data_IF_483019327079
#
_entry.id   IF_483019327079
#
_cell.length_a   1.000
_cell.length_b   1.000
_cell.length_c   1.000
_cell.angle_alpha   90.00
_cell.angle_beta   90.00
_cell.angle_gamma   90.00
#
_symmetry.space_group_name_H-M   'P 1'
#
loop_
_entity.id
_entity.type
_entity.pdbx_description
1 polymer ?
#
# COMPACT_ATOMS: atom_id res chain seq x y z
N UNK A 1 5.88 -11.77 -0.30
CA UNK A 1 6.30 -10.90 -1.15
C UNK A 1 7.58 -11.43 -2.43
N UNK A 2 8.72 -11.97 -1.73
CA UNK A 2 10.14 -12.62 -2.15
C UNK A 2 9.55 -12.97 -3.56
N UNK A 3 8.93 -13.99 -3.54
CA UNK A 3 9.06 -15.44 -4.60
C UNK A 3 8.28 -14.36 -5.32
N UNK A 4 6.93 -13.48 -5.33
CA UNK A 4 6.38 -12.49 -6.73
C UNK A 4 7.71 -11.74 -7.15
N UNK A 5 8.37 -11.11 -6.24
CA UNK A 5 9.22 -9.60 -6.69
C UNK A 5 10.46 -10.60 -7.61
N UNK A 6 10.98 -11.92 -7.16
CA UNK A 6 11.43 -12.67 -8.10
C UNK A 6 11.47 -13.19 -9.38
N UNK A 7 9.67 -13.79 -9.49
CA UNK A 7 9.39 -14.05 -10.80
C UNK A 7 8.90 -12.74 -10.75
N UNK A 8 8.42 -11.58 -11.05
CA UNK A 8 8.44 -10.55 -11.57
C UNK A 8 9.55 -9.47 -12.34
N UNK A 9 10.67 -10.30 -11.58
CA UNK A 9 11.98 -9.58 -12.05
C UNK A 9 12.53 -10.62 -13.61
N UNK A 10 12.12 -11.60 -13.32
CA UNK A 10 12.75 -13.26 -14.16
C UNK A 10 11.95 -12.71 -15.72
N UNK A 11 10.60 -12.40 -15.59
CA UNK A 11 10.03 -11.84 -16.59
C UNK A 11 9.69 -10.31 -17.24
N UNK A 12 10.06 -9.63 -16.48
CA UNK A 12 10.29 -8.40 -16.65
C UNK A 12 8.88 -7.56 -16.51
N UNK A 13 7.74 -7.99 -15.62
CA UNK A 13 6.87 -7.42 -15.42
C UNK A 13 6.66 -6.48 -14.14
N UNK A 14 6.13 -5.36 -14.33
CA UNK A 14 6.41 -4.37 -12.86
C UNK A 14 5.56 -5.34 -11.69
N UNK A 15 6.13 -4.90 -10.84
CA UNK A 15 6.15 -5.42 -9.20
C UNK A 15 5.85 -4.22 -8.52
N UNK A 16 4.22 -3.74 -8.14
CA UNK A 16 4.25 -2.81 -7.17
C UNK A 16 4.35 -3.66 -5.63
N UNK A 17 5.27 -3.00 -4.71
CA UNK A 17 5.31 -3.60 -3.66
C UNK A 17 4.24 -2.65 -2.75
N UNK A 18 3.42 -3.34 -1.86
CA UNK A 18 2.43 -2.58 -0.93
C UNK A 18 3.33 -2.08 0.30
N UNK A 19 3.04 -0.89 0.73
CA UNK A 19 3.69 -0.02 1.83
C UNK A 19 3.49 -1.00 3.10
N UNK A 20 2.82 -1.64 3.35
CA UNK A 20 2.04 -2.32 4.10
C UNK A 20 2.53 -4.15 3.86
N UNK A 21 3.52 -4.09 3.13
CA UNK A 21 4.44 -5.60 2.94
C UNK A 21 5.30 -5.92 4.22
N UNK A 22 5.50 -7.60 4.22
CA UNK A 22 6.13 -7.89 4.80
C UNK A 22 7.58 -7.46 4.48
N UNK A 23 8.13 -7.30 3.40
CA UNK A 23 9.33 -7.25 3.33
C UNK A 23 9.56 -5.18 2.99
N UNK A 24 10.91 -4.37 3.26
CA UNK A 24 11.20 -3.03 3.28
C UNK A 24 10.95 -3.08 1.86
N UNK A 25 11.44 -1.74 1.38
CA UNK A 25 11.43 -0.99 0.41
C UNK A 25 12.83 -1.46 -0.24
N UNK A 26 14.08 -1.59 0.60
CA UNK A 26 15.50 -1.88 0.02
C UNK A 26 15.68 -3.13 -0.11
N UNK A 27 14.84 -3.93 0.54
CA UNK A 27 15.39 -5.35 -0.07
C UNK A 27 14.35 -5.98 -1.21
N UNK A 28 13.26 -5.31 -1.55
CA UNK A 28 12.63 -5.61 -2.74
C UNK A 28 12.97 -5.13 -3.76
N UNK A 29 13.87 -3.54 -3.74
CA UNK A 29 14.74 -3.22 -4.90
C UNK A 29 15.66 -4.12 -5.12
N UNK A 30 16.61 -4.67 -4.21
CA UNK A 30 17.51 -5.79 -4.29
C UNK A 30 17.03 -6.72 -5.45
N UNK A 31 16.15 -7.15 -4.74
CA UNK A 31 15.57 -8.23 -5.53
C UNK A 31 15.09 -7.93 -7.27
N UNK A 32 13.94 -6.82 -7.17
CA UNK A 32 13.64 -6.82 -8.51
C UNK A 32 13.84 -5.07 -8.65
N UNK A 33 15.03 -4.53 -9.17
CA UNK A 33 15.40 -3.75 -9.36
C UNK A 33 15.71 -3.09 -10.72
N UNK A 34 14.90 -3.67 -11.53
CA UNK A 34 14.12 -3.26 -13.33
C UNK A 34 12.94 -3.54 -12.92
N UNK A 35 11.80 -3.46 -12.08
CA UNK A 35 10.85 -3.56 -12.37
C UNK A 35 9.68 -3.39 -10.89
N UNK A 36 10.75 -2.63 -10.30
CA UNK A 36 9.92 -2.46 -8.55
C UNK A 36 8.96 -1.04 -8.75
N UNK A 37 7.57 -0.77 -8.15
CA UNK A 37 6.90 0.36 -7.71
C UNK A 37 6.92 -0.10 -6.66
N UNK A 38 6.81 1.10 -6.28
CA UNK A 38 5.78 1.60 -4.69
C UNK A 38 4.53 2.56 -4.71
N UNK A 39 3.89 1.71 -3.83
CA UNK A 39 2.29 2.16 -3.24
C UNK A 39 2.34 2.42 -2.07
N UNK A 40 1.89 4.13 -2.19
CA UNK A 40 2.04 5.01 -0.84
C UNK A 40 0.73 4.73 -0.65
N UNK A 41 0.35 5.00 0.49
CA UNK A 41 -0.55 5.75 1.59
C UNK A 41 -0.31 7.15 1.76
N UNK A 42 -1.18 8.08 1.92
CA UNK A 42 -1.46 9.48 2.27
C UNK A 42 -0.49 9.31 4.18
N UNK A 43 0.48 9.79 4.45
CA UNK A 43 1.01 10.04 6.02
C UNK A 43 0.95 11.43 5.88
N UNK A 44 0.17 12.60 6.17
CA UNK A 44 0.11 13.78 6.33
C UNK A 44 0.60 14.91 7.71
N UNK A 45 0.46 13.75 8.80
CA UNK A 45 1.25 13.99 9.93
C UNK A 45 2.56 14.73 10.08
N UNK A 46 2.81 16.03 11.01
CA UNK A 46 4.16 16.19 11.01
C UNK A 46 4.62 16.87 9.59
N UNK A 47 3.80 17.52 8.55
CA UNK A 47 4.56 17.97 7.18
C UNK A 47 4.82 17.15 6.76
N UNK A 48 4.02 15.62 6.04
CA UNK A 48 4.29 14.65 5.79
C UNK A 48 5.58 14.24 6.03
N UNK A 49 6.43 14.13 7.38
CA UNK A 49 7.87 13.88 7.65
C UNK A 49 7.89 11.75 7.46
N UNK A 50 6.95 11.18 7.60
CA UNK A 50 7.25 9.41 7.51
C UNK A 50 6.57 9.60 5.42
N UNK A 51 6.00 10.12 5.01
CA UNK A 51 5.62 10.35 3.53
C UNK A 51 6.91 10.41 3.05
N UNK A 52 7.40 11.54 3.10
CA UNK A 52 8.43 11.70 2.86
C UNK A 52 9.80 11.19 2.47
N UNK A 53 9.74 11.14 3.85
CA UNK A 53 11.00 9.74 3.73
C UNK A 53 10.98 8.60 3.50
N UNK A 54 10.01 7.89 3.32
CA UNK A 54 9.48 6.61 2.84
C UNK A 54 9.88 7.28 0.86
N UNK A 55 9.41 8.19 0.52
CA UNK A 55 9.55 8.81 -1.11
C UNK A 55 11.32 9.09 -1.09
N UNK A 56 12.42 9.83 -0.25
CA UNK A 56 13.52 9.56 -0.19
C UNK A 56 14.28 8.10 -0.21
N UNK A 57 14.09 7.45 0.69
CA UNK A 57 14.36 5.78 1.11
C UNK A 57 13.71 5.06 -0.39
N UNK A 58 12.72 5.16 -1.10
CA UNK A 58 12.33 4.69 -2.59
C UNK A 58 13.14 5.09 -3.61
N UNK A 59 13.77 6.47 -3.50
CA UNK A 59 14.78 7.16 -4.38
C UNK A 59 16.10 6.53 -4.00
N UNK A 60 16.84 6.92 -3.03
CA UNK A 60 17.81 5.84 -2.90
C UNK A 60 18.04 4.30 -3.21
N UNK A 61 16.73 3.73 -2.64
CA UNK A 61 16.77 2.26 -3.32
C UNK A 61 16.59 1.87 -4.63
N UNK A 62 16.68 3.04 -5.76
CA UNK A 62 16.24 2.91 -6.94
C UNK A 62 15.39 2.32 -7.27
N UNK A 63 14.40 2.35 -6.62
CA UNK A 63 12.58 2.28 -6.93
C UNK A 63 12.37 2.93 -8.14
N UNK A 64 11.23 2.14 -9.44
CA UNK A 64 11.39 2.30 -11.08
C UNK A 64 10.21 3.66 -10.64
N UNK A 65 8.92 3.46 -9.96
CA UNK A 65 7.85 3.81 -10.30
C UNK A 65 7.25 4.75 -8.61
N UNK A 66 6.64 5.37 -8.23
CA UNK A 66 5.94 5.74 -7.26
C UNK A 66 4.20 5.75 -7.96
N UNK A 67 3.66 5.12 -6.65
CA UNK A 67 2.75 5.36 -7.08
C UNK A 67 1.42 5.75 -5.82
N UNK A 68 0.59 7.08 -5.99
CA UNK A 68 0.21 7.82 -5.20
C UNK A 68 -1.30 7.21 -4.91
N UNK A 69 -1.69 6.39 -3.71
CA UNK A 69 -3.05 5.65 -3.55
C UNK A 69 -3.99 7.32 -3.08
N UNK A 70 -5.32 7.23 -3.85
CA UNK A 70 -5.62 8.25 -3.55
C UNK A 70 -7.66 8.11 -3.06
N UNK A 71 -8.08 7.21 -3.67
CA UNK A 71 -9.17 5.96 -3.66
C UNK A 71 -9.51 5.68 -1.95
N UNK A 72 -9.05 6.64 -0.84
CA UNK A 72 -8.77 5.67 0.58
C UNK A 72 -9.34 7.29 1.41
N UNK A 73 -10.69 7.72 0.97
CA UNK A 73 -10.70 9.57 1.88
C UNK A 73 -11.15 8.77 2.88
N UNK A 74 -11.96 7.87 3.75
CA UNK A 74 -12.22 7.40 4.56
C UNK A 74 -11.34 5.88 5.18
N UNK A 75 -11.90 5.27 6.23
CA UNK A 75 -11.20 4.06 6.31
C UNK A 75 -12.66 2.99 6.66
N UNK A 76 -12.94 2.20 5.94
CA UNK A 76 -14.12 1.45 5.73
C UNK A 76 -13.92 0.01 5.98
N UNK A 77 -15.34 -0.40 7.02
CA UNK A 77 -15.97 -1.68 7.51
C UNK A 77 -15.88 -2.88 6.49
N UNK A 78 -15.07 -3.72 5.87
CA UNK A 78 -15.38 -5.01 5.45
C UNK A 78 -16.13 -5.67 6.10
N UNK A 79 -17.23 -6.21 5.37
CA UNK A 79 -18.30 -7.30 6.13
C UNK A 79 -17.57 -8.21 6.29
N UNK A 80 -16.73 -9.03 5.39
CA UNK A 80 -16.24 -10.27 5.34
C UNK A 80 -15.06 -10.47 6.67
N UNK A 81 -14.59 -9.43 6.96
CA UNK A 81 -13.18 -9.23 7.75
C UNK A 81 -14.27 -8.72 9.23
N UNK A 82 -15.77 -8.45 9.11
CA UNK A 82 -16.64 -8.49 10.21
C UNK A 82 -17.02 -9.76 10.69
N UNK A 83 -17.70 -10.47 9.62
CA UNK A 83 -17.92 -11.96 9.82
C UNK A 83 -16.93 -13.05 10.25
N UNK A 84 -15.65 -12.93 9.78
CA UNK A 84 -14.47 -13.25 10.46
C UNK A 84 -14.36 -13.39 11.55
N UNK A 85 -14.58 -12.20 12.11
CA UNK A 85 -13.92 -11.78 13.53
C UNK A 85 -12.37 -11.28 13.27
N UNK A 86 -11.77 -10.80 12.22
CA UNK A 86 -10.74 -10.72 12.12
C UNK A 86 -10.55 -9.16 12.15
N UNK A 87 -11.10 -8.13 13.24
CA UNK A 87 -11.21 -6.79 13.23
C UNK A 87 -9.97 -6.19 14.25
N UNK A 88 -9.68 -4.97 13.68
CA UNK A 88 -8.85 -3.99 14.41
C UNK A 88 -9.69 -3.60 15.25
N UNK A 89 -8.68 -3.54 16.05
CA UNK A 89 -7.50 -4.38 17.09
C UNK A 89 -8.38 -6.12 16.66
N UNK A 90 -6.76 -6.28 16.04
CA UNK A 90 -6.71 -7.79 16.05
C UNK A 90 -6.91 -8.36 17.83
N UNK A 91 -7.68 -9.45 17.67
CA UNK A 91 -7.70 -10.34 19.03
C UNK A 91 -7.86 -11.57 18.33
N UNK A 92 -7.19 -12.45 18.94
CA UNK A 92 -6.68 -13.92 18.90
C UNK A 92 -7.68 -14.70 19.52
N UNK A 93 -9.10 -14.82 18.91
CA UNK A 93 -10.12 -15.56 19.93
C UNK A 93 -10.02 -17.13 19.77
N UNK A 94 -10.53 -17.55 20.68
CA UNK A 94 -11.00 -19.22 20.69
C UNK A 94 -10.83 -19.74 19.13
N UNK A 95 -12.19 -19.20 18.57
CA UNK A 95 -12.25 -19.90 17.36
C UNK A 95 -11.46 -20.00 15.97
N UNK A 96 -10.46 -18.36 16.05
CA UNK A 96 -9.03 -18.22 15.17
C UNK A 96 -8.27 -19.36 15.57
N UNK A 97 -7.92 -19.68 16.98
CA UNK A 97 -6.95 -20.67 17.62
C UNK A 97 -7.22 -21.86 17.20
N UNK A 98 -8.32 -22.50 17.03
CA UNK A 98 -8.67 -23.23 16.50
C UNK A 98 -9.06 -23.94 14.67
N UNK A 99 -9.23 -22.24 14.07
CA UNK A 99 -9.11 -22.33 12.88
C UNK A 99 -7.83 -22.32 12.40
N UNK A 100 -6.83 -21.88 12.96
CA UNK A 100 -5.75 -21.82 12.59
C UNK A 100 -4.87 -23.11 13.17
N UNK A 101 -4.93 -24.37 14.03
CA UNK A 101 -4.84 -25.19 14.21
C UNK A 101 -5.30 -26.52 12.78
N UNK A 102 -5.98 -25.91 12.45
CA UNK A 102 -7.09 -26.56 11.56
C UNK A 102 -6.43 -26.60 9.81
N UNK A 103 -4.91 -25.65 9.85
CA UNK A 103 -4.94 -25.30 9.02
C UNK A 103 -3.08 -25.71 8.73
N UNK A 104 -2.39 -26.67 8.85
CA UNK A 104 -1.00 -27.30 9.29
C UNK A 104 -0.42 -26.63 8.60
N UNK A 105 -0.18 -26.22 7.07
CA UNK A 105 0.77 -25.61 6.24
C UNK A 105 0.85 -24.13 6.52
N UNK A 106 -0.36 -23.62 7.08
CA UNK A 106 0.03 -22.43 7.46
C UNK A 106 0.58 -21.98 8.97
N UNK A 107 0.40 -22.86 9.66
CA UNK A 107 1.03 -23.34 10.98
C UNK A 107 2.78 -23.06 10.52
N UNK A 108 2.93 -24.55 9.83
CA UNK A 108 4.45 -24.42 9.90
C UNK A 108 4.92 -23.33 9.04
N UNK A 109 4.12 -22.72 8.20
CA UNK A 109 4.80 -21.34 7.42
C UNK A 109 5.04 -20.52 8.47
N UNK A 110 4.10 -20.25 9.40
CA UNK A 110 4.07 -19.17 10.66
C UNK A 110 5.23 -19.43 11.59
N UNK A 111 5.72 -20.44 11.64
CA UNK A 111 6.81 -21.26 12.33
C UNK A 111 8.01 -21.06 11.69
N UNK A 112 8.06 -21.22 10.25
CA UNK A 112 9.44 -20.95 9.84
C UNK A 112 9.51 -19.40 9.44
N UNK A 113 8.91 -18.72 9.23
CA UNK A 113 8.91 -17.12 8.55
C UNK A 113 8.62 -16.02 9.83
N UNK A 114 8.09 -16.65 10.48
CA UNK A 114 7.93 -15.55 11.68
C UNK A 114 6.17 -15.00 11.58
N UNK A 115 5.93 -14.35 12.50
CA UNK A 115 4.78 -13.53 11.95
C UNK A 115 4.93 -12.27 11.25
N UNK A 116 4.29 -11.89 9.99
CA UNK A 116 4.41 -10.72 9.19
C UNK A 116 4.04 -9.58 10.18
N UNK A 117 5.20 -8.73 9.35
CA UNK A 117 5.48 -7.36 10.12
C UNK A 117 5.45 -6.12 8.83
N UNK A 118 5.19 -5.39 8.86
CA UNK A 118 5.12 -3.87 8.31
C UNK A 118 6.63 -3.37 8.28
N UNK A 119 7.56 -3.95 7.73
CA UNK A 119 9.00 -3.72 7.83
C UNK A 119 9.52 -2.67 6.83
N UNK A 120 8.98 -2.19 5.84
CA UNK A 120 9.04 -0.65 5.46
C UNK A 120 8.74 0.86 6.32
N UNK A 121 7.78 0.13 7.34
CA UNK A 121 7.46 1.45 8.42
C UNK A 121 7.97 1.08 9.41
N UNK A 122 8.79 0.21 10.09
CA UNK A 122 9.49 -0.43 11.19
C UNK A 122 10.41 0.67 11.57
N UNK A 123 11.00 1.32 10.55
CA UNK A 123 12.09 2.31 11.41
C UNK A 123 11.22 4.14 12.22
N UNK A 124 10.15 3.80 12.13
CA UNK A 124 9.10 4.73 12.24
C UNK A 124 8.52 4.19 13.72
N UNK A 125 8.83 3.15 14.10
CA UNK A 125 7.97 2.52 15.03
C UNK A 125 8.86 2.18 16.54
N UNK A 126 8.52 1.87 17.82
CA UNK A 126 8.84 1.10 18.72
C UNK A 126 9.55 -0.15 18.51
N UNK A 127 10.90 -0.39 18.65
CA UNK A 127 11.70 -1.54 18.36
C UNK A 127 10.53 -2.55 19.31
N UNK A 128 10.50 -3.67 19.01
CA UNK A 128 10.03 -5.02 19.26
C UNK A 128 8.09 -4.96 19.54
N UNK A 129 7.66 -3.61 19.00
CA UNK A 129 6.22 -3.51 18.85
C UNK A 129 5.61 -4.27 18.41
N UNK A 130 4.47 -4.87 18.97
CA UNK A 130 3.57 -5.71 18.60
C UNK A 130 2.66 -5.75 18.14
N UNK A 131 1.93 -6.35 16.94
CA UNK A 131 1.36 -6.31 15.19
C UNK A 131 -0.22 -5.34 15.82
N UNK A 132 -0.51 -5.27 17.14
CA UNK A 132 -1.90 -4.53 17.35
C UNK A 132 -1.01 -3.26 17.64
N UNK A 133 -0.54 -3.19 18.14
CA UNK A 133 0.60 -1.86 18.47
C UNK A 133 0.85 -0.97 17.22
N UNK A 134 1.39 -1.52 15.98
CA UNK A 134 1.95 -1.57 15.00
C UNK A 134 0.36 -1.21 13.88
N UNK A 135 -0.40 -1.77 13.62
CA UNK A 135 -1.61 -1.73 13.58
C UNK A 135 -2.22 0.13 13.89
N UNK A 136 -2.30 0.25 14.84
CA UNK A 136 -2.93 1.23 15.69
C UNK A 136 -1.86 2.27 15.29
N UNK A 137 -0.90 2.19 15.12
CA UNK A 137 0.46 3.09 14.84
C UNK A 137 0.14 3.75 13.36
N UNK A 138 0.33 2.71 12.28
CA UNK A 138 -0.56 3.05 10.50
C UNK A 138 -1.78 3.83 10.86
N UNK A 139 -2.71 3.31 11.60
CA UNK A 139 -3.89 3.90 11.84
C UNK A 139 -4.08 5.09 11.89
N UNK A 140 -2.79 5.60 12.67
CA UNK A 140 -3.12 7.17 13.58
C UNK A 140 -2.41 8.11 12.44
N UNK A 141 -1.32 7.58 11.62
CA UNK A 141 -0.55 8.39 11.12
C UNK A 141 -1.04 8.40 9.59
N UNK A 142 -1.71 6.98 9.09
CA UNK A 142 -1.83 7.18 7.65
C UNK A 142 -3.65 7.42 7.08
N UNK A 143 -3.64 8.16 6.32
CA UNK A 143 -5.53 8.44 6.01
C UNK A 143 -5.80 9.58 5.60
N UNK A 144 -6.77 9.60 5.17
CA UNK A 144 -7.47 10.41 3.88
C UNK A 144 -6.77 9.99 2.55
N UNK A 145 -7.76 10.89 1.81
CA UNK A 145 -7.47 11.15 0.32
C UNK A 145 -5.92 12.08 -0.16
N UNK A 146 -5.13 12.40 -0.76
CA UNK A 146 -4.48 13.53 -0.77
C UNK A 146 -5.04 14.34 -1.43
N UNK A 147 -4.73 15.79 -0.70
CA UNK A 147 -5.20 16.80 -1.98
C UNK A 147 -4.31 17.04 -2.81
N UNK A 148 -4.93 18.01 -3.78
CA UNK A 148 -3.70 18.44 -4.93
C UNK A 148 -2.58 19.00 -4.70
N UNK A 149 -2.52 19.61 -4.06
CA UNK A 149 -1.34 20.28 -3.37
C UNK A 149 -0.41 19.18 -2.62
N UNK A 150 -1.08 18.38 -1.87
CA UNK A 150 0.07 17.35 -1.39
C UNK A 150 0.51 16.28 -2.36
N UNK A 151 -0.13 16.14 -3.40
CA UNK A 151 0.71 15.41 -4.82
C UNK A 151 1.48 15.96 -5.22
N UNK A 152 0.88 17.49 -5.65
CA UNK A 152 2.45 18.43 -6.30
C UNK A 152 3.62 18.04 -5.29
N UNK A 153 3.14 18.47 -4.13
CA UNK A 153 4.57 18.48 -2.65
C UNK A 153 4.97 16.87 -3.49
N UNK A 154 4.80 16.21 -3.41
CA UNK A 154 4.82 14.80 -3.81
C UNK A 154 6.11 14.56 -5.14
N UNK A 155 5.04 15.19 -6.20
CA UNK A 155 5.90 15.07 -7.25
C UNK A 155 7.41 16.46 -7.36
N UNK A 156 7.29 17.25 -6.66
CA UNK A 156 8.25 17.99 -6.32
C UNK A 156 9.85 17.19 -5.70
N UNK A 157 8.97 16.13 -5.08
CA UNK A 157 10.19 14.97 -4.11
C UNK A 157 10.59 14.15 -4.47
N UNK A 158 10.39 14.09 -5.51
CA UNK A 158 9.85 12.31 -6.31
C UNK A 158 10.88 12.59 -7.75
N UNK A 159 11.99 12.31 -8.35
CA UNK A 159 12.62 12.57 -9.82
C UNK A 159 11.80 11.55 -11.00
N UNK A 160 11.78 10.51 -10.32
CA UNK A 160 10.99 9.30 -11.23
C UNK A 160 9.75 9.06 -11.86
N UNK A 161 8.84 8.78 -12.27
CA UNK A 161 7.83 8.47 -12.50
C UNK A 161 6.94 8.28 -11.69
N UNK A 162 5.50 9.40 -12.01
CA UNK A 162 4.78 9.18 -10.79
C UNK A 162 3.29 9.10 -10.81
N UNK A 163 2.47 8.18 -10.69
CA UNK A 163 1.44 7.26 -10.59
C UNK A 163 0.19 7.57 -9.82
N UNK A 164 -0.80 7.70 -10.46
CA UNK A 164 -2.12 8.32 -8.97
C UNK A 164 -2.65 7.04 -9.54
N UNK A 165 -3.23 6.44 -8.15
CA UNK A 165 -3.97 4.94 -7.93
C UNK A 165 -4.99 5.55 -7.51
N UNK A 166 -6.37 5.34 -7.96
CA UNK A 166 -7.48 5.40 -7.67
C UNK A 166 -9.02 6.49 -8.04
N UNK A 167 -8.27 7.07 -9.60
CA UNK A 167 -8.87 7.63 -10.78
C UNK A 167 -9.78 7.19 -11.32
N UNK A 168 -11.23 7.59 -10.83
CA UNK A 168 -12.57 7.32 -11.51
C UNK A 168 -13.35 8.35 -12.20
N UNK A 169 -12.69 9.17 -12.14
CA UNK A 169 -13.51 10.54 -12.89
C UNK A 169 -12.73 11.25 -14.27
N UNK A 170 -12.93 11.42 -15.03
CA UNK A 170 -12.06 12.59 -16.56
C UNK A 170 -11.13 13.40 -15.73
N UNK A 171 -11.88 14.07 -15.16
CA UNK A 171 -11.65 15.83 -14.35
C UNK A 171 -10.40 15.38 -13.47
N UNK A 172 -10.14 14.85 -12.73
CA UNK A 172 -9.55 13.79 -12.06
C UNK A 172 -7.70 13.04 -12.76
N UNK A 173 -8.48 12.85 -14.21
CA UNK A 173 -7.51 12.37 -15.11
C UNK A 173 -6.76 13.22 -15.66
N UNK A 174 -7.27 14.21 -16.48
CA UNK A 174 -6.89 15.39 -16.71
C UNK A 174 -6.18 16.83 -16.07
N UNK A 175 -6.52 16.65 -14.15
CA UNK A 175 -6.10 17.23 -13.25
C UNK A 175 -5.05 16.66 -13.02
N UNK A 176 -4.50 15.25 -12.75
CA UNK A 176 -3.60 14.16 -13.01
C UNK A 176 -2.27 14.98 -13.64
N UNK A 177 -2.85 14.62 -15.21
CA UNK A 177 -1.71 15.08 -16.65
C UNK A 177 -1.11 16.42 -15.74
N UNK A 178 -2.04 17.72 -15.82
CA UNK A 178 -1.88 19.39 -15.62
C UNK A 178 -0.43 19.53 -14.31
N UNK A 179 -0.96 18.65 -13.30
CA UNK A 179 -0.13 18.28 -12.27
C UNK A 179 1.05 17.77 -12.35
N UNK A 180 1.63 17.05 -13.54
CA UNK A 180 2.77 16.65 -14.19
C UNK A 180 3.12 15.03 -13.71
N UNK A 181 1.64 14.32 -13.56
CA UNK A 181 1.97 13.28 -13.08
C UNK A 181 2.05 11.98 -14.85
N UNK A 182 3.03 10.96 -14.74
CA UNK A 182 2.85 10.22 -16.04
C UNK A 182 2.06 9.04 -15.77
N UNK A 183 1.29 9.02 -14.96
CA UNK A 183 0.32 7.63 -15.51
C UNK A 183 -0.94 7.63 -14.46
N UNK A 184 -1.59 6.76 -14.73
CA UNK A 184 -2.95 6.33 -13.51
C UNK A 184 -3.50 5.30 -13.61
N UNK A 185 -3.72 4.82 -12.50
CA UNK A 185 -4.73 3.58 -12.44
C UNK A 185 -5.92 3.45 -12.09
N UNK A 186 -6.66 3.55 -13.30
CA UNK A 186 -8.67 3.44 -13.16
C UNK A 186 -8.91 2.22 -12.58
N UNK A 187 -9.23 2.62 -10.93
CA UNK A 187 -9.82 1.65 -10.02
C UNK A 187 -10.61 2.20 -9.05
N UNK A 188 -11.52 1.47 -8.72
CA UNK A 188 -12.40 1.78 -7.22
C UNK A 188 -11.91 1.19 -5.78
N UNK A 189 -10.48 0.38 -6.07
CA UNK A 189 -10.23 -0.48 -5.21
C UNK A 189 -10.71 -1.74 -5.23
N UNK A 190 -11.18 -2.07 -6.20
CA UNK A 190 -12.05 -3.11 -5.95
C UNK A 190 -13.37 -3.27 -5.08
N UNK A 191 -14.00 -2.25 -5.53
CA UNK A 191 -14.89 -2.43 -3.94
C UNK A 191 -14.82 -2.20 -2.85
N UNK A 192 -13.93 -1.75 -2.69
CA UNK A 192 -13.34 -1.90 -0.99
C UNK A 192 -13.11 -0.61 -0.46
N UNK A 193 -13.32 0.20 -1.12
CA UNK A 193 -13.58 2.05 0.09
C UNK A 193 -15.35 2.05 -0.23
N UNK A 194 -15.60 2.55 -1.64
CA UNK A 194 -17.00 2.53 -1.44
C UNK A 194 -17.88 1.30 -2.73
N UNK A 195 -18.18 1.13 -1.76
CA UNK A 195 -19.09 -0.24 -2.43
C UNK A 195 -20.09 0.39 -3.78
N UNK A 196 -20.76 1.52 -3.89
CA UNK A 196 -21.54 1.86 -4.90
C UNK A 196 -20.96 2.77 -5.96
N UNK A 197 -19.81 2.55 -6.19
CA UNK A 197 -18.99 3.08 -7.44
C UNK A 197 -19.04 2.46 -8.59
N UNK A 198 -19.19 2.38 -10.04
CA UNK A 198 -19.30 2.03 -11.01
C UNK A 198 -18.32 0.99 -10.75
N UNK A 199 -17.67 -0.14 -12.05
CA UNK A 199 -16.79 -0.96 -12.26
C UNK A 199 -15.72 0.26 -12.83
N UNK A 200 -14.11 -0.22 -12.94
CA UNK A 200 -13.63 0.75 -13.28
C UNK A 200 -13.26 0.58 -15.09
N UNK A 201 -14.05 -0.67 -15.89
CA UNK A 201 -14.15 -0.97 -16.96
C UNK A 201 -15.20 -0.01 -17.52
N UNK A 202 -16.20 0.00 -16.88
CA UNK A 202 -17.34 1.19 -17.24
C UNK A 202 -17.17 2.63 -17.46
N UNK A 203 -15.94 2.91 -16.65
CA UNK A 203 -15.50 4.46 -16.65
C UNK A 203 -14.39 4.74 -17.94
N UNK A 204 -14.01 3.64 -18.09
CA UNK A 204 -12.27 3.62 -18.46
C UNK A 204 -12.62 4.50 -19.87
N UNK A 205 -13.91 3.80 -20.67
CA UNK A 205 -13.74 4.90 -22.38
C UNK A 205 -14.04 6.42 -21.91
N UNK A 206 -14.02 6.88 -20.97
CA UNK A 206 -14.65 8.17 -21.08
C UNK A 206 -13.20 9.23 -19.86
N UNK A 207 -12.03 8.31 -19.60
CA UNK A 207 -11.15 8.63 -19.05
C UNK A 207 -10.22 8.81 -19.72
#
# INVERSE_FOLDING_TARGET
ETYLANAAQAVKVPYTLGLLSGIDIERAAEIAPDVLWLQLYRFSKNDHKIGLDLVRRAQEAGVNVLVLTVDTPTRTTRPREVKSGIMNPFKLTMRLRLDAMRSPHWMRSLGRNGIPRFTSLAPYMEPGIDLAKASAFIRRESGGAFTWDEIKLYRDKWDGPLVLKGVMHPDDAERALESGLDGIFVTNHGGRQIDALPAPIDVLPEI
#
